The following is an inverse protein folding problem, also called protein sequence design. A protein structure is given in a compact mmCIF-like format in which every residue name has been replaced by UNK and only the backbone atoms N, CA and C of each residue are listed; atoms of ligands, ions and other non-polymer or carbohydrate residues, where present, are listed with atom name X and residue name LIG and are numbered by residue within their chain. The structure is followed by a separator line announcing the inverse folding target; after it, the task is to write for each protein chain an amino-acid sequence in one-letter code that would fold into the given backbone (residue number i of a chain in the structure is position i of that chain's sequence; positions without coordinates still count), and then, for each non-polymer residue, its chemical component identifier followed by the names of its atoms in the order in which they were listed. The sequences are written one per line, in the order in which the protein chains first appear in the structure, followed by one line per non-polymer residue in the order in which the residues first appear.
data_IF_763665719375
#
_entry.id   IF_763665719375
#
_cell.length_a   1.000
_cell.length_b   1.000
_cell.length_c   1.000
_cell.angle_alpha   90.00
_cell.angle_beta   90.00
_cell.angle_gamma   90.00
#
_symmetry.space_group_name_H-M   'P 1'
#
loop_
_entity.id
_entity.type
_entity.pdbx_description
1 polymer ?
#
# COMPACT_ATOMS: atom_id res chain seq x y z
N UNK A 1 -39.49 -77.00 12.14
CA UNK A 1 -39.00 -77.92 10.73
C UNK A 1 -39.19 -76.03 10.44
N UNK A 2 -37.82 -75.01 10.26
CA UNK A 2 -38.02 -73.49 9.75
C UNK A 2 -37.57 -73.69 8.21
N UNK A 3 -38.16 -73.21 6.91
CA UNK A 3 -37.76 -72.98 6.16
C UNK A 3 -36.62 -72.76 5.12
N UNK A 4 -35.65 -72.85 4.81
CA UNK A 4 -34.99 -72.56 3.90
C UNK A 4 -35.33 -71.54 2.72
N UNK A 5 -34.67 -69.89 3.11
CA UNK A 5 -34.93 -69.10 2.05
C UNK A 5 -33.76 -68.63 1.31
N UNK A 6 -33.68 -68.90 0.38
CA UNK A 6 -33.00 -69.17 -1.24
C UNK A 6 -32.32 -67.80 -1.10
N UNK A 7 -30.80 -68.49 -0.85
CA UNK A 7 -29.55 -67.66 -1.17
C UNK A 7 -28.78 -67.04 -2.12
N UNK A 8 -29.59 -67.51 -3.52
CA UNK A 8 -29.14 -67.80 -4.58
C UNK A 8 -29.69 -66.43 -5.50
N UNK A 9 -30.64 -65.57 -5.00
CA UNK A 9 -31.20 -64.60 -6.03
C UNK A 9 -30.71 -62.81 -5.43
N UNK A 10 -29.50 -62.89 -4.16
CA UNK A 10 -29.04 -61.47 -3.59
C UNK A 10 -27.80 -61.93 -4.50
N UNK A 11 -26.84 -62.59 -5.42
CA UNK A 11 -26.03 -63.00 -5.95
C UNK A 11 -25.72 -62.36 -7.17
N UNK A 12 -26.44 -62.24 -8.05
CA UNK A 12 -26.88 -62.23 -9.73
C UNK A 12 -27.52 -60.27 -9.91
N UNK A 13 -28.12 -59.97 -8.33
CA UNK A 13 -28.22 -58.76 -8.23
C UNK A 13 -27.14 -58.01 -8.46
N UNK A 14 -26.10 -58.19 -7.54
CA UNK A 14 -24.83 -57.79 -7.19
C UNK A 14 -24.18 -57.49 -8.25
N UNK A 15 -24.05 -58.49 -9.28
CA UNK A 15 -22.93 -58.60 -10.61
C UNK A 15 -23.73 -57.59 -11.74
N UNK A 16 -24.85 -57.04 -11.68
CA UNK A 16 -25.64 -56.20 -12.26
C UNK A 16 -25.43 -54.72 -12.30
N UNK A 17 -25.08 -54.21 -11.54
CA UNK A 17 -25.20 -52.89 -10.61
C UNK A 17 -23.22 -52.58 -10.40
N UNK A 18 -22.20 -53.61 -11.25
CA UNK A 18 -20.79 -52.98 -10.75
C UNK A 18 -20.26 -52.86 -12.48
N UNK A 19 -20.99 -53.32 -13.26
CA UNK A 19 -20.60 -52.78 -14.67
C UNK A 19 -21.24 -51.51 -15.55
N UNK A 20 -22.25 -50.59 -14.74
CA UNK A 20 -22.50 -49.16 -15.06
C UNK A 20 -22.09 -48.16 -14.65
N UNK A 21 -20.59 -48.36 -13.81
CA UNK A 21 -19.57 -46.98 -12.92
C UNK A 21 -18.44 -46.61 -13.51
N UNK A 22 -18.46 -47.60 -15.14
CA UNK A 22 -16.64 -47.84 -15.09
C UNK A 22 -16.56 -46.73 -16.92
N UNK A 23 -17.89 -45.56 -17.01
CA UNK A 23 -17.25 -44.90 -17.95
C UNK A 23 -17.85 -43.28 -17.54
N UNK A 24 -17.47 -42.72 -17.29
CA UNK A 24 -17.44 -41.29 -17.24
C UNK A 24 -16.73 -40.45 -16.24
N UNK A 25 -15.43 -41.20 -15.97
CA UNK A 25 -14.36 -40.18 -15.54
C UNK A 25 -13.56 -39.77 -17.08
N UNK A 26 -14.25 -39.09 -17.58
CA UNK A 26 -14.01 -38.02 -18.27
C UNK A 26 -12.77 -37.11 -17.73
N UNK A 27 -11.64 -37.42 -18.11
CA UNK A 27 -10.68 -35.89 -17.48
C UNK A 27 -11.21 -34.69 -17.86
N UNK A 28 -12.07 -33.94 -17.29
CA UNK A 28 -12.26 -32.42 -17.53
C UNK A 28 -10.80 -31.85 -17.33
N UNK A 29 -10.25 -32.25 -18.71
CA UNK A 29 -8.77 -31.06 -19.23
C UNK A 29 -8.99 -30.04 -18.56
N UNK A 30 -9.21 -29.38 -17.71
CA UNK A 30 -8.90 -27.56 -17.48
C UNK A 30 -8.85 -27.03 -18.68
N UNK A 31 -9.53 -26.09 -19.19
CA UNK A 31 -9.33 -25.62 -20.08
C UNK A 31 -8.22 -24.89 -19.36
N UNK A 32 -6.72 -24.62 -20.24
CA UNK A 32 -5.61 -23.98 -19.66
C UNK A 32 -6.27 -22.66 -19.02
N UNK A 33 -5.79 -22.56 -17.74
CA UNK A 33 -5.97 -21.22 -17.25
C UNK A 33 -5.61 -20.27 -17.64
N UNK A 34 -6.76 -19.19 -18.09
CA UNK A 34 -6.54 -18.36 -19.01
C UNK A 34 -5.53 -17.58 -17.73
N UNK A 35 -4.71 -16.72 -17.90
CA UNK A 35 -3.75 -15.82 -16.98
C UNK A 35 -4.78 -14.96 -16.45
N UNK A 36 -4.67 -14.71 -15.03
CA UNK A 36 -5.65 -13.84 -14.08
C UNK A 36 -5.34 -12.44 -14.70
N UNK A 37 -6.42 -11.61 -15.12
CA UNK A 37 -6.41 -9.91 -14.94
C UNK A 37 -6.08 -9.61 -13.63
N UNK A 38 -5.24 -8.40 -13.49
CA UNK A 38 -4.60 -7.48 -12.29
C UNK A 38 -5.38 -6.29 -12.18
N UNK A 39 -6.24 -6.08 -11.65
CA UNK A 39 -6.92 -4.64 -10.92
C UNK A 39 -6.02 -4.63 -9.55
N UNK A 40 -5.05 -3.35 -10.37
CA UNK A 40 -4.41 -2.39 -8.64
C UNK A 40 -5.60 -1.03 -8.49
N UNK A 41 -6.24 -1.11 -7.59
CA UNK A 41 -6.96 -0.27 -7.14
C UNK A 41 -6.46 0.39 -5.66
N UNK A 42 -6.22 1.49 -6.05
CA UNK A 42 -5.48 2.40 -5.18
C UNK A 42 -6.00 3.62 -4.70
N UNK A 43 -5.88 4.31 -3.27
CA UNK A 43 -6.17 5.53 -2.91
C UNK A 43 -5.19 5.93 -2.44
N UNK A 44 -5.45 7.30 -2.12
CA UNK A 44 -4.05 8.36 -1.37
C UNK A 44 -4.25 8.58 -0.50
N UNK A 45 -3.17 8.53 0.93
CA UNK A 45 -3.30 9.17 1.99
C UNK A 45 -4.31 8.16 3.36
N UNK A 46 -4.75 6.92 2.79
CA UNK A 46 -5.46 6.47 3.18
C UNK A 46 -4.60 5.49 5.14
N UNK A 47 -3.82 5.17 4.60
CA UNK A 47 -2.80 4.33 5.73
C UNK A 47 -3.89 3.26 6.21
N UNK A 48 -4.01 3.05 7.43
CA UNK A 48 -5.19 2.05 7.93
C UNK A 48 -5.94 2.55 8.20
N UNK A 49 -6.55 3.46 8.45
CA UNK A 49 -7.93 4.17 8.72
C UNK A 49 -9.18 3.89 8.20
N UNK A 50 -9.44 2.30 7.91
CA UNK A 50 -10.49 1.60 7.22
C UNK A 50 -11.25 0.98 8.22
N UNK A 51 -12.17 0.49 7.86
CA UNK A 51 -13.25 -0.56 8.40
C UNK A 51 -12.31 -1.99 8.91
N UNK A 52 -12.29 -2.40 7.96
CA UNK A 52 -11.34 -3.91 8.25
C UNK A 52 -10.07 -4.02 8.78
N UNK A 53 -9.65 -2.64 9.56
CA UNK A 53 -8.02 -2.51 10.16
C UNK A 53 -9.05 -2.21 11.51
N UNK A 54 -9.97 -1.82 12.11
CA UNK A 54 -10.49 -2.14 13.29
C UNK A 54 -10.84 -0.78 13.48
N UNK A 55 -10.64 0.47 12.36
CA UNK A 55 -11.27 1.67 13.20
C UNK A 55 -12.50 1.95 12.71
N UNK A 56 -13.07 3.21 13.39
CA UNK A 56 -14.56 3.58 13.08
C UNK A 56 -15.12 4.01 12.03
N UNK A 57 -14.18 3.91 11.00
CA UNK A 57 -14.36 4.48 9.65
C UNK A 57 -15.24 3.45 9.06
N UNK A 58 -16.44 4.17 8.42
CA UNK A 58 -17.41 3.61 7.88
C UNK A 58 -17.57 3.00 6.17
N UNK A 59 -16.51 1.40 5.71
CA UNK A 59 -16.20 1.29 4.73
C UNK A 59 -16.29 -0.12 4.11
N UNK A 60 -17.64 -0.22 4.19
CA UNK A 60 -18.35 -1.53 4.00
C UNK A 60 -17.66 -2.26 2.41
N UNK A 61 -17.72 -1.42 1.95
CA UNK A 61 -17.13 -2.42 0.52
C UNK A 61 -15.56 -3.07 0.45
N UNK A 62 -14.62 -2.08 1.40
CA UNK A 62 -13.26 -2.35 1.65
C UNK A 62 -13.48 -3.77 2.35
N UNK A 63 -14.24 -3.63 3.72
CA UNK A 63 -15.01 -5.03 4.44
C UNK A 63 -15.63 -6.00 3.73
N UNK A 64 -16.41 -5.58 2.79
CA UNK A 64 -16.56 -6.91 1.99
C UNK A 64 -15.31 -7.74 0.99
N UNK A 65 -13.94 -6.68 0.39
CA UNK A 65 -13.61 -7.44 0.02
C UNK A 65 -12.35 -7.91 1.00
N UNK A 66 -12.38 -7.40 1.92
CA UNK A 66 -11.03 -8.20 2.97
C UNK A 66 -12.26 -9.19 4.02
N UNK A 67 -13.31 -9.73 3.56
CA UNK A 67 -13.98 -10.97 4.37
C UNK A 67 -14.03 -11.62 2.81
N UNK A 68 -13.57 -11.09 2.10
CA UNK A 68 -14.37 -12.32 0.72
C UNK A 68 -12.08 -12.46 0.20
N UNK A 69 -11.53 -11.70 0.60
CA UNK A 69 -9.82 -11.69 0.36
C UNK A 69 -8.96 -12.51 1.55
N UNK A 70 -7.85 -11.63 0.97
CA UNK A 70 -6.68 -12.01 2.28
C UNK A 70 -6.08 -10.67 2.90
N UNK A 71 -6.67 -10.29 4.03
CA UNK A 71 -5.70 -9.06 4.46
C UNK A 71 -4.53 -9.19 5.34
N UNK A 72 -3.59 -7.84 5.34
CA UNK A 72 -2.20 -8.67 5.71
C UNK A 72 -2.40 -7.20 6.91
N UNK A 73 -2.18 -7.58 8.34
CA UNK A 73 -2.50 -6.66 9.78
C UNK A 73 -1.59 -5.72 9.14
N UNK A 74 -0.35 -6.18 9.19
CA UNK A 74 1.00 -5.48 9.03
C UNK A 74 1.70 -5.03 8.02
N UNK A 75 1.56 -4.29 6.97
CA UNK A 75 1.73 -4.03 5.61
C UNK A 75 2.41 -2.95 5.50
N UNK A 76 3.76 -2.28 5.06
CA UNK A 76 4.08 -1.51 5.19
C UNK A 76 4.21 -0.48 3.84
N UNK A 77 4.64 0.62 3.55
CA UNK A 77 4.99 1.16 2.79
C UNK A 77 6.73 1.34 2.76
N UNK A 78 7.19 1.29 1.21
CA UNK A 78 8.73 1.89 1.68
C UNK A 78 8.97 3.33 1.30
N UNK A 79 8.59 3.32 1.67
CA UNK A 79 8.98 5.73 1.88
C UNK A 79 7.26 6.37 2.33
N UNK A 80 7.11 6.75 3.37
CA UNK A 80 5.70 7.73 3.53
C UNK A 80 5.10 8.88 2.89
N UNK A 81 5.69 8.79 1.86
CA UNK A 81 5.66 9.94 0.70
C UNK A 81 5.04 9.65 -0.83
N UNK A 82 3.21 9.99 -1.32
CA UNK A 82 3.11 9.88 -2.09
C UNK A 82 3.89 9.12 -3.72
N UNK A 83 4.70 10.47 -4.51
CA UNK A 83 6.22 9.16 -5.39
C UNK A 83 6.31 7.88 -5.31
N UNK A 84 7.09 8.47 -4.43
CA UNK A 84 8.54 7.36 -3.53
C UNK A 84 7.58 6.44 -3.55
N UNK A 85 6.78 6.41 -2.58
CA UNK A 85 5.60 4.95 -2.48
C UNK A 85 5.37 3.88 -3.67
N UNK A 86 4.57 4.62 -4.60
CA UNK A 86 3.78 4.19 -5.50
C UNK A 86 4.72 3.86 -6.29
N UNK A 87 6.06 4.42 -6.63
CA UNK A 87 7.46 4.12 -7.53
C UNK A 87 8.29 2.47 -6.39
N UNK A 88 8.04 2.90 -5.73
CA UNK A 88 8.94 1.64 -5.09
C UNK A 88 7.88 -0.03 -5.08
N UNK A 89 6.98 0.53 -5.01
CA UNK A 89 5.48 -0.79 -5.17
C UNK A 89 5.37 -1.40 -6.60
N UNK A 90 5.49 -0.15 -7.58
CA UNK A 90 5.60 -0.48 -9.15
C UNK A 90 6.95 -1.17 -9.83
N UNK A 91 7.67 -0.82 -9.12
CA UNK A 91 9.24 -1.26 -9.57
C UNK A 91 10.18 -2.17 -8.85
N UNK A 92 9.39 -2.37 -7.11
CA UNK A 92 9.93 -3.28 -6.30
C UNK A 92 11.38 -3.17 -5.97
N UNK A 93 11.84 -1.73 -6.11
CA UNK A 93 12.58 -1.19 -5.42
C UNK A 93 12.19 0.00 -4.72
N UNK A 94 13.91 0.31 -3.32
CA UNK A 94 13.51 1.57 -2.51
C UNK A 94 13.55 2.38 -3.21
N UNK A 95 13.17 4.08 -2.61
CA UNK A 95 13.45 4.97 -3.29
C UNK A 95 14.77 5.78 -3.69
N UNK A 96 16.05 5.39 -3.17
CA UNK A 96 17.54 5.50 -3.67
C UNK A 96 17.47 4.64 -4.52
N UNK A 97 17.09 3.62 -4.92
CA UNK A 97 17.40 2.72 -6.04
C UNK A 97 16.56 2.98 -7.26
N UNK A 98 15.61 3.21 -7.23
CA UNK A 98 14.74 3.61 -8.03
C UNK A 98 14.61 4.79 -8.84
N UNK A 99 15.25 5.61 -8.22
CA UNK A 99 15.42 7.39 -8.38
C UNK A 99 14.44 8.37 -7.86
N UNK A 100 13.11 7.51 -7.46
CA UNK A 100 12.32 8.40 -7.35
C UNK A 100 12.08 8.95 -5.70
N UNK A 101 13.14 9.93 -5.66
CA UNK A 101 13.93 10.15 -4.27
C UNK A 101 11.93 11.31 -3.40
N UNK A 102 11.71 11.83 -4.50
CA UNK A 102 10.24 13.02 -4.14
C UNK A 102 8.78 13.04 -4.95
N UNK A 103 8.42 13.94 -5.29
CA UNK A 103 7.33 14.12 -5.83
C UNK A 103 7.26 14.25 -7.48
N UNK A 104 7.00 13.09 -7.69
CA UNK A 104 7.17 13.38 -9.57
C UNK A 104 6.55 14.78 -10.32
N UNK A 105 5.62 15.31 -9.72
CA UNK A 105 5.05 16.72 -10.41
C UNK A 105 6.01 17.79 -9.56
N UNK A 106 7.13 17.49 -8.70
CA UNK A 106 8.03 18.73 -8.41
C UNK A 106 9.56 18.29 -9.33
N UNK A 107 9.38 17.72 -10.43
CA UNK A 107 10.66 17.18 -11.08
C UNK A 107 11.12 16.31 -10.98
N UNK A 108 11.11 15.16 -9.63
CA UNK A 108 11.76 13.76 -9.32
C UNK A 108 10.81 12.91 -10.56
N UNK A 109 12.23 11.63 -10.49
CA UNK A 109 11.73 10.69 -11.72
C UNK A 109 12.50 9.33 -11.24
N UNK A 110 11.72 7.89 -11.98
CA UNK A 110 12.34 7.34 -11.82
C UNK A 110 14.00 7.18 -12.70
N UNK A 111 14.78 6.48 -12.60
CA UNK A 111 16.08 6.74 -12.97
C UNK A 111 15.75 5.49 -14.15
N UNK A 112 15.09 4.68 -14.34
CA UNK A 112 14.18 3.74 -15.94
C UNK A 112 13.05 3.35 -15.38
N UNK A 113 12.03 3.89 -16.43
CA UNK A 113 10.78 3.89 -16.19
C UNK A 113 10.45 2.35 -16.88
N UNK A 114 11.38 1.51 -17.40
CA UNK A 114 11.19 0.06 -17.73
C UNK A 114 11.55 -0.82 -16.83
N UNK A 115 11.99 -0.50 -15.63
CA UNK A 115 11.79 -1.94 -14.17
C UNK A 115 9.77 -1.06 -13.54
N UNK A 116 9.07 -0.09 -14.51
CA UNK A 116 8.02 -0.14 -13.93
C UNK A 116 7.28 -1.77 -14.22
N UNK A 117 6.46 -2.38 -13.21
CA UNK A 117 5.61 -3.62 -13.41
C UNK A 117 4.92 -3.79 -14.95
N UNK A 118 4.14 -2.76 -15.10
CA UNK A 118 3.52 -3.04 -16.61
C UNK A 118 4.70 -3.31 -17.99
N UNK A 119 5.85 -2.99 -17.75
CA UNK A 119 6.76 -2.93 -18.80
C UNK A 119 6.87 -5.14 -19.03
N UNK A 120 7.50 -5.07 -17.88
CA UNK A 120 7.75 -6.65 -17.37
C UNK A 120 6.40 -7.38 -17.91
N UNK A 121 5.22 -6.94 -17.54
CA UNK A 121 4.02 -7.77 -17.56
C UNK A 121 3.62 -7.69 -19.18
N UNK A 122 4.03 -7.02 -19.96
CA UNK A 122 3.83 -6.75 -21.60
C UNK A 122 4.39 -7.86 -22.06
N UNK A 123 5.58 -8.46 -22.46
CA UNK A 123 5.77 -9.97 -23.41
C UNK A 123 5.20 -10.95 -22.78
N UNK A 124 4.74 -10.94 -22.02
CA UNK A 124 3.39 -11.64 -21.39
C UNK A 124 2.09 -11.53 -21.53
N UNK A 125 2.04 -10.59 -22.75
CA UNK A 125 0.76 -10.61 -23.23
C UNK A 125 -0.72 -9.94 -22.38
N UNK A 126 0.02 -9.08 -21.76
CA UNK A 126 -0.83 -8.07 -20.47
C UNK A 126 -0.94 -6.67 -21.27
N UNK A 127 -2.23 -6.06 -21.45
CA UNK A 127 -2.38 -4.88 -21.51
C UNK A 127 -2.56 -4.11 -20.62
N UNK A 128 -2.17 -3.07 -20.48
CA UNK A 128 -2.33 -2.11 -19.34
C UNK A 128 -3.04 -0.93 -19.57
N UNK A 129 -3.85 -0.55 -19.10
CA UNK A 129 -4.65 0.78 -18.59
C UNK A 129 -4.43 1.43 -17.08
N UNK A 130 -4.19 2.50 -17.57
CA UNK A 130 -4.53 3.67 -16.63
C UNK A 130 -6.29 4.17 -16.49
N UNK A 131 -6.85 4.31 -15.51
CA UNK A 131 -7.77 5.49 -15.17
C UNK A 131 -7.84 5.98 -13.79
N UNK A 132 -7.47 7.75 -13.50
CA UNK A 132 -7.53 8.37 -12.40
C UNK A 132 -5.99 8.75 -12.41
N UNK A 133 -5.56 8.35 -10.73
CA UNK A 133 -4.12 9.17 -10.30
C UNK A 133 -2.59 7.83 -10.68
N UNK A 134 -1.81 8.54 -11.05
CA UNK A 134 -0.44 7.39 -10.89
C UNK A 134 0.46 7.99 -10.09
N UNK A 135 0.80 9.02 -10.07
CA UNK A 135 1.44 10.03 -9.12
C UNK A 135 3.27 9.46 -9.38
N UNK A 136 3.66 8.47 -10.06
CA UNK A 136 4.69 8.79 -10.64
C UNK A 136 6.00 8.92 -11.72
N UNK A 137 5.33 9.90 -12.60
CA UNK A 137 5.47 10.67 -13.43
C UNK A 137 5.28 11.84 -13.59
N UNK A 138 5.55 12.87 -13.83
CA UNK A 138 4.94 14.00 -14.21
C UNK A 138 3.29 14.14 -15.46
N UNK A 139 3.99 13.41 -16.58
CA UNK A 139 3.19 13.08 -17.26
C UNK A 139 3.19 11.43 -17.40
N UNK A 140 1.75 10.73 -17.71
CA UNK A 140 1.11 9.31 -17.91
C UNK A 140 2.01 8.61 -18.72
N UNK A 141 1.92 9.20 -20.00
CA UNK A 141 2.85 9.02 -21.11
C UNK A 141 4.47 8.51 -21.16
N UNK A 142 5.05 9.33 -19.95
CA UNK A 142 6.04 8.67 -20.09
C UNK A 142 6.55 6.98 -19.30
N UNK A 143 5.58 6.80 -18.54
CA UNK A 143 5.22 5.53 -18.18
C UNK A 143 5.32 4.25 -18.91
N UNK A 144 4.51 4.74 -20.28
CA UNK A 144 4.17 3.59 -21.20
C UNK A 144 2.88 2.76 -21.10
N UNK A 145 2.07 3.29 -20.75
CA UNK A 145 0.55 2.40 -20.47
C UNK A 145 -0.24 2.45 -21.89
N UNK A 146 -0.79 1.35 -22.19
CA UNK A 146 -0.93 1.10 -23.62
C UNK A 146 -2.41 1.54 -23.80
N UNK A 147 -3.17 2.38 -22.85
CA UNK A 147 -4.30 2.71 -22.74
C UNK A 147 -4.18 3.83 -21.44
N UNK A 148 -4.22 5.17 -21.31
CA UNK A 148 -5.11 6.30 -20.40
C UNK A 148 -6.48 6.71 -20.58
N UNK A 149 -7.25 5.80 -19.67
CA UNK A 149 -9.12 6.51 -20.05
C UNK A 149 -9.11 8.03 -19.67
N UNK A 150 -9.46 8.54 -20.14
CA UNK A 150 -9.75 9.98 -19.89
C UNK A 150 -10.69 10.12 -18.80
N UNK A 151 -11.02 10.81 -17.60
CA UNK A 151 -11.63 10.97 -16.39
C UNK A 151 -11.92 12.21 -16.30
N UNK A 152 -11.08 13.30 -16.89
CA UNK A 152 -11.74 14.71 -16.91
C UNK A 152 -11.01 14.93 -15.47
N UNK A 153 -10.50 14.17 -14.44
CA UNK A 153 -10.63 14.53 -12.94
C UNK A 153 -9.81 13.35 -12.48
N UNK A 154 -9.21 13.34 -10.80
CA UNK A 154 -8.81 12.33 -10.47
C UNK A 154 -9.53 12.01 -9.13
N UNK A 155 -10.70 12.26 -8.53
CA UNK A 155 -11.31 12.01 -7.61
C UNK A 155 -12.58 10.62 -7.85
N UNK A 156 -12.98 10.15 -6.75
CA UNK A 156 -13.79 9.30 -7.35
C UNK A 156 -14.96 9.57 -8.00
N UNK A 157 -15.32 10.56 -8.17
CA UNK A 157 -16.88 11.24 -8.86
C UNK A 157 -16.45 11.00 -10.44
N UNK A 158 -15.05 10.95 -10.92
CA UNK A 158 -14.89 11.10 -12.65
C UNK A 158 -14.28 9.44 -12.65
N UNK A 159 -13.57 9.13 -11.66
CA UNK A 159 -12.44 7.76 -11.80
C UNK A 159 -13.41 6.46 -12.07
N UNK A 160 -14.77 6.13 -10.48
CA UNK A 160 -15.02 5.43 -10.88
C UNK A 160 -16.27 5.13 -11.69
N UNK A 161 -17.05 6.03 -11.97
CA UNK A 161 -17.55 6.07 -13.47
C UNK A 161 -16.97 5.30 -14.83
N UNK A 162 -16.00 5.98 -14.97
CA UNK A 162 -14.81 6.06 -16.04
C UNK A 162 -14.52 4.48 -16.11
N UNK A 163 -13.91 3.48 -14.80
CA UNK A 163 -13.43 2.17 -14.34
C UNK A 163 -14.90 1.53 -14.80
N UNK A 164 -15.74 2.08 -14.31
CA UNK A 164 -17.27 1.09 -14.46
C UNK A 164 -17.53 0.97 -16.09
N UNK A 165 -17.51 2.17 -16.54
CA UNK A 165 -17.78 2.25 -17.84
C UNK A 165 -16.80 1.20 -19.11
N UNK A 166 -15.29 1.57 -18.22
CA UNK A 166 -14.39 0.65 -18.95
C UNK A 166 -14.22 -0.45 -19.24
N UNK A 167 -14.61 -1.36 -17.95
CA UNK A 167 -14.53 -2.97 -17.46
C UNK A 167 -16.04 -3.40 -17.75
N UNK A 168 -17.62 -2.58 -18.00
CA UNK A 168 -18.42 -2.95 -19.02
C UNK A 168 -18.43 -3.43 -20.29
N UNK A 169 -16.56 -2.24 -21.21
CA UNK A 169 -16.75 -3.10 -22.31
C UNK A 169 -16.06 -4.53 -22.90
N UNK A 170 -16.10 -5.29 -21.74
CA UNK A 170 -14.98 -6.20 -21.73
C UNK A 170 -14.20 -6.60 -22.28
N UNK A 171 -12.85 -5.75 -21.33
CA UNK A 171 -11.54 -5.82 -22.26
C UNK A 171 -10.93 -6.65 -22.46
N UNK A 172 -10.04 -6.66 -23.45
CA UNK A 172 -8.89 -7.74 -23.68
C UNK A 172 -8.33 -8.09 -22.51
N UNK A 173 -8.41 -9.63 -22.36
CA UNK A 173 -7.45 -10.40 -21.31
C UNK A 173 -6.06 -11.36 -21.98
N UNK A 174 -5.44 -11.17 -21.02
CA UNK A 174 -4.85 -10.85 -19.51
C UNK A 174 -4.61 -8.74 -19.71
N UNK A 175 -5.48 -8.66 -19.01
CA UNK A 175 -5.06 -6.81 -18.50
C UNK A 175 -4.55 -6.46 -17.03
N UNK A 176 -3.68 -5.58 -16.96
CA UNK A 176 -3.39 -4.52 -15.86
C UNK A 176 -4.11 -3.73 -15.88
N UNK A 177 -4.88 -3.28 -14.66
CA UNK A 177 -5.76 -2.25 -14.85
C UNK A 177 -5.15 -1.59 -13.27
N UNK A 178 -4.41 -0.03 -13.67
CA UNK A 178 -4.58 0.69 -12.62
C UNK A 178 -5.43 1.85 -12.55
N UNK A 179 -6.15 1.48 -11.11
CA UNK A 179 -7.48 2.38 -10.93
C UNK A 179 -7.18 3.21 -9.89
N UNK A 180 -6.56 4.37 -9.85
CA UNK A 180 -6.21 5.52 -8.90
C UNK A 180 -6.81 6.63 -8.15
N UNK A 181 -7.42 6.62 -7.03
CA UNK A 181 -8.34 7.35 -6.53
C UNK A 181 -7.62 8.09 -5.76
N UNK A 182 -7.70 9.69 -5.32
CA UNK A 182 -7.09 10.84 -5.28
C UNK A 182 -7.29 11.19 -3.76
N UNK A 183 -9.06 10.39 -3.56
CA UNK A 183 -9.40 10.30 -1.79
C UNK A 183 -8.63 9.03 -1.42
N UNK A 184 -8.01 9.74 -0.26
CA UNK A 184 -8.52 10.42 1.10
C UNK A 184 -7.55 11.60 1.00
N UNK A 185 -6.51 11.99 -0.11
CA UNK A 185 -5.76 13.32 -0.23
C UNK A 185 -6.76 14.50 0.69
N UNK A 186 -6.01 15.63 0.83
CA UNK A 186 -6.71 16.57 1.35
C UNK A 186 -6.78 17.27 0.22
N UNK A 187 -8.02 18.16 -0.17
CA UNK A 187 -8.71 18.95 0.88
C UNK A 187 -9.32 18.09 0.85
N UNK A 188 -10.27 17.28 2.74
CA UNK A 188 -11.31 16.62 2.32
C UNK A 188 -12.45 16.98 2.19
N UNK A 189 -13.16 15.68 2.03
CA UNK A 189 -14.81 16.07 1.99
C UNK A 189 -15.83 16.60 3.08
N UNK A 190 -16.50 17.34 3.10
CA UNK A 190 -17.45 17.80 4.69
C UNK A 190 -18.21 17.02 4.78
N UNK A 191 -17.57 16.55 6.12
CA UNK A 191 -18.66 15.71 7.14
C UNK A 191 -19.88 16.02 6.95
N UNK A 192 -20.52 14.63 6.93
CA UNK A 192 -22.22 14.68 6.86
C UNK A 192 -22.56 14.08 8.59
N UNK A 193 -23.84 13.60 8.08
CA UNK A 193 -24.76 13.12 9.70
C UNK A 193 -24.00 12.18 10.48
N UNK A 194 -23.42 10.98 9.41
CA UNK A 194 -22.65 10.02 9.56
C UNK A 194 -21.51 10.42 10.23
N UNK A 195 -21.32 11.48 9.81
CA UNK A 195 -19.68 12.13 10.95
C UNK A 195 -19.61 13.03 11.43
N UNK A 196 -20.23 12.62 12.72
CA UNK A 196 -20.57 13.92 13.39
C UNK A 196 -19.57 13.92 14.23
N UNK A 197 -18.39 14.87 14.41
CA UNK A 197 -17.37 15.40 15.15
C UNK A 197 -17.37 15.64 16.39
N UNK A 198 -18.67 15.30 17.39
CA UNK A 198 -18.93 15.26 18.43
C UNK A 198 -18.73 13.38 18.85
N UNK A 199 -18.71 12.77 17.93
CA UNK A 199 -18.15 11.24 18.13
C UNK A 199 -16.91 10.58 17.26
N UNK A 200 -16.46 11.55 16.85
CA UNK A 200 -15.17 10.99 16.12
C UNK A 200 -13.90 11.11 16.79
N UNK A 201 -13.26 10.06 16.90
CA UNK A 201 -12.00 10.42 17.71
C UNK A 201 -10.56 10.52 16.99
N UNK A 202 -10.30 11.47 17.29
CA UNK A 202 -8.92 12.10 15.96
C UNK A 202 -7.89 10.95 16.49
N UNK A 203 -6.89 10.77 15.08
CA UNK A 203 -5.60 10.08 15.60
C UNK A 203 -4.40 10.24 16.89
N UNK A 204 -4.10 8.89 17.01
CA UNK A 204 -3.14 8.96 18.21
C UNK A 204 -2.50 10.34 18.52
N UNK A 205 -1.70 10.30 17.15
CA UNK A 205 -0.41 11.56 16.82
C UNK A 205 -1.16 13.17 17.06
N UNK A 206 -2.38 13.36 17.28
CA UNK A 206 -2.76 14.81 17.81
C UNK A 206 -3.60 14.29 19.09
N UNK A 207 -3.40 15.82 19.64
CA UNK A 207 -4.92 16.12 20.77
C UNK A 207 -5.87 15.89 20.88
N UNK A 208 -7.01 15.32 21.01
CA UNK A 208 -8.33 14.90 21.32
C UNK A 208 -8.88 16.48 21.54
N UNK A 209 -9.56 17.60 20.80
CA UNK A 209 -10.00 18.62 20.86
C UNK A 209 -11.44 18.83 19.78
N UNK A 210 -12.09 19.74 19.54
CA UNK A 210 -12.95 19.95 18.93
C UNK A 210 -12.80 19.85 17.49
N UNK A 211 -11.31 20.80 17.18
CA UNK A 211 -10.96 21.34 16.26
C UNK A 211 -10.11 19.98 15.48
N UNK A 212 -9.38 18.89 16.10
CA UNK A 212 -9.05 17.40 15.51
C UNK A 212 -9.80 16.43 15.37
N UNK A 213 -11.08 16.62 15.89
CA UNK A 213 -12.56 15.88 16.27
C UNK A 213 -13.22 16.37 14.38
N UNK A 214 -13.16 17.63 14.30
CA UNK A 214 -13.91 17.98 12.42
C UNK A 214 -12.71 17.48 11.95
N UNK A 215 -11.50 17.56 11.71
CA UNK A 215 -10.54 17.63 10.72
C UNK A 215 -10.53 16.05 10.79
N UNK A 216 -10.94 14.78 11.71
CA UNK A 216 -10.60 13.51 11.70
C UNK A 216 -12.18 13.25 10.92
N UNK A 217 -13.25 13.93 11.41
CA UNK A 217 -14.75 13.28 10.72
C UNK A 217 -14.62 13.89 9.05
N UNK A 218 -13.69 15.11 9.03
CA UNK A 218 -13.97 15.45 7.09
C UNK A 218 -13.05 14.07 6.47
N UNK A 219 -12.22 13.84 6.81
CA UNK A 219 -11.34 12.70 6.82
C UNK A 219 -12.68 11.07 6.45
N UNK A 220 -13.23 10.67 7.58
CA UNK A 220 -14.11 9.56 7.48
C UNK A 220 -14.90 10.39 6.44
N UNK A 221 -15.44 11.11 5.92
CA UNK A 221 -16.27 11.32 5.10
C UNK A 221 -16.00 10.94 3.44
N UNK A 222 -14.30 11.25 3.63
CA UNK A 222 -13.64 11.41 2.33
C UNK A 222 -13.36 10.00 1.87
N UNK A 223 -12.99 9.00 3.40
CA UNK A 223 -13.11 7.39 3.28
C UNK A 223 -14.37 6.76 2.66
N UNK A 224 -15.52 7.50 3.31
CA UNK A 224 -16.97 6.77 2.87
C UNK A 224 -16.89 7.32 1.42
N UNK A 225 -16.50 8.17 0.45
CA UNK A 225 -16.56 8.36 -0.55
C UNK A 225 -15.19 7.99 -1.36
N UNK A 226 -14.46 7.36 -0.87
CA UNK A 226 -13.34 6.30 -1.58
C UNK A 226 -14.44 5.27 -1.58
N UNK A 227 -15.15 4.64 -0.31
CA UNK A 227 -15.22 3.11 0.04
C UNK A 227 -16.51 3.24 -1.27
N UNK A 228 -16.96 4.26 -1.45
CA UNK A 228 -18.26 3.91 -2.50
C UNK A 228 -17.58 4.13 -3.64
N UNK A 229 -16.98 4.77 -4.11
CA UNK A 229 -16.13 4.16 -5.61
C UNK A 229 -14.97 2.82 -5.66
N UNK A 230 -14.75 2.00 -4.68
CA UNK A 230 -14.16 0.86 -4.57
C UNK A 230 -15.37 -0.24 -5.02
N UNK A 231 -16.28 -0.03 -4.33
CA UNK A 231 -17.73 -0.67 -4.35
C UNK A 231 -18.36 -0.72 -5.52
N UNK A 232 -18.30 0.63 -6.55
CA UNK A 232 -18.67 0.49 -7.94
C UNK A 232 -18.21 -0.07 -9.02
N UNK A 233 -16.33 0.21 -8.73
CA UNK A 233 -15.32 -0.67 -9.31
C UNK A 233 -15.52 -2.56 -9.47
N UNK A 234 -15.35 -2.83 -8.31
CA UNK A 234 -15.55 -4.02 -7.58
C UNK A 234 -17.19 -4.78 -8.33
N UNK A 235 -17.76 -3.99 -7.94
CA UNK A 235 -19.47 -4.40 -8.49
C UNK A 235 -19.52 -4.25 -10.52
N UNK A 236 -18.85 -3.34 -10.78
CA UNK A 236 -18.49 -3.58 -12.73
C UNK A 236 -18.23 -4.80 -12.97
N UNK A 237 -16.29 -4.82 -11.74
CA UNK A 237 -15.92 -6.49 -12.53
C UNK A 237 -16.62 -7.50 -12.08
N UNK A 238 -17.36 -7.75 -11.01
CA UNK A 238 -17.91 -8.77 -10.81
C UNK A 238 -19.28 -9.10 -12.14
N UNK A 239 -20.30 -7.56 -12.27
CA UNK A 239 -21.39 -7.56 -13.34
C UNK A 239 -20.64 -7.98 -14.92
N UNK A 240 -19.05 -7.66 -14.98
CA UNK A 240 -18.63 -8.49 -16.51
C UNK A 240 -18.14 -9.71 -16.21
N UNK A 241 -18.19 -10.57 -15.03
CA UNK A 241 -17.96 -11.86 -15.38
C UNK A 241 -16.60 -11.79 -14.67
N UNK A 242 -15.38 -10.77 -14.83
CA UNK A 242 -14.26 -10.88 -14.61
C UNK A 242 -13.56 -10.76 -12.91
N UNK A 243 -14.33 -10.77 -12.30
CA UNK A 243 -14.05 -11.17 -10.86
C UNK A 243 -13.41 -12.23 -10.36
N UNK A 244 -13.80 -13.36 -11.22
CA UNK A 244 -13.15 -14.49 -10.44
C UNK A 244 -11.65 -14.70 -11.17
N UNK A 245 -11.52 -14.20 -12.49
CA UNK A 245 -10.26 -14.37 -13.10
C UNK A 245 -9.43 -13.00 -12.95
N UNK A 246 -9.69 -12.58 -11.63
CA UNK A 246 -8.84 -11.45 -11.44
C UNK A 246 -8.10 -11.27 -9.90
N UNK A 247 -6.80 -10.98 -10.08
CA UNK A 247 -6.04 -10.75 -8.59
C UNK A 247 -6.18 -8.97 -8.52
N UNK A 248 -7.16 -9.02 -7.12
CA UNK A 248 -7.43 -7.83 -6.97
C UNK A 248 -6.87 -7.15 -6.05
N UNK A 249 -6.00 -6.39 -6.25
CA UNK A 249 -4.76 -5.65 -5.37
C UNK A 249 -5.55 -4.39 -4.62
N UNK A 250 -5.49 -4.48 -3.52
CA UNK A 250 -6.49 -3.18 -2.85
C UNK A 250 -5.61 -2.48 -1.91
N UNK A 251 -4.84 -0.88 -1.93
CA UNK A 251 -4.17 -0.78 -1.12
C UNK A 251 -4.12 1.07 -0.79
N UNK A 252 -2.82 1.52 -0.28
CA UNK A 252 -3.00 3.03 -0.23
C UNK A 252 -1.38 3.25 -0.07
N UNK A 253 -0.66 4.59 -0.38
CA UNK A 253 0.88 4.72 -0.62
C UNK A 253 1.32 5.41 0.26
N UNK A 254 0.53 5.77 1.60
CA UNK A 254 1.14 5.42 3.21
C UNK A 254 0.00 6.28 4.26
N UNK A 255 0.80 6.27 5.36
CA UNK A 255 -0.35 7.37 6.49
C UNK A 255 -0.97 8.18 5.80
N UNK A 256 -2.26 8.45 6.78
CA UNK A 256 -2.81 9.88 6.54
C UNK A 256 -2.88 11.19 6.86
N UNK A 257 -2.74 12.14 6.63
CA UNK A 257 -2.54 13.29 6.01
C UNK A 257 -2.19 14.16 7.43
N UNK A 258 -1.90 13.72 8.56
CA UNK A 258 -2.21 14.30 10.05
C UNK A 258 -0.95 14.82 10.49
N UNK A 259 -0.44 15.68 11.55
CA UNK A 259 0.92 16.23 11.95
C UNK A 259 1.48 14.50 12.65
N UNK A 260 2.55 14.41 12.43
CA UNK A 260 2.70 13.31 13.05
C UNK A 260 3.09 11.69 12.21
N UNK A 261 2.35 12.12 10.74
CA UNK A 261 1.94 10.71 10.17
C UNK A 261 2.46 10.98 8.86
N UNK A 262 1.68 11.01 7.68
CA UNK A 262 2.77 11.20 6.48
C UNK A 262 3.89 11.61 6.39
N UNK A 263 5.05 11.09 5.61
CA UNK A 263 6.32 11.74 6.01
C UNK A 263 6.74 11.13 6.99
N UNK A 264 6.86 10.37 7.92
CA UNK A 264 6.96 9.48 9.25
C UNK A 264 7.10 8.64 8.90
N UNK A 265 8.84 7.90 9.69
CA UNK A 265 8.96 6.94 9.55
C UNK A 265 8.21 5.99 10.71
N UNK A 266 7.60 6.65 11.51
CA UNK A 266 6.73 5.57 12.90
C UNK A 266 5.58 4.53 11.99
N UNK A 267 5.01 3.75 12.44
CA UNK A 267 3.78 3.04 12.35
C UNK A 267 3.03 3.50 11.73
N UNK A 268 2.16 5.09 12.15
CA UNK A 268 1.68 6.02 11.92
C UNK A 268 2.16 6.62 10.26
N UNK A 269 2.95 6.44 9.55
CA UNK A 269 3.06 7.39 8.48
C UNK A 269 3.11 5.91 7.65
N UNK A 270 4.11 4.92 7.88
CA UNK A 270 4.46 3.91 7.22
C UNK A 270 3.51 2.61 6.68
N UNK A 271 2.43 2.29 8.11
CA UNK A 271 1.37 1.46 7.58
C UNK A 271 0.28 1.97 6.98
N UNK A 272 0.11 0.72 5.73
CA UNK A 272 -0.88 0.86 5.02
C UNK A 272 -1.54 -0.18 5.22
N UNK A 273 -3.02 -0.01 4.46
CA UNK A 273 -4.23 -1.24 4.48
C UNK A 273 -4.13 -2.20 3.08
N UNK A 274 -3.17 -3.16 2.86
CA UNK A 274 -3.74 -4.73 1.93
C UNK A 274 -4.10 -5.46 2.16
N UNK A 275 -5.59 -5.40 1.07
CA UNK A 275 -6.54 -6.23 0.86
C UNK A 275 -6.47 -7.30 -0.26
N UNK A 276 -5.90 -8.35 -0.37
CA UNK A 276 -5.88 -9.23 -1.71
C UNK A 276 -7.04 -10.06 -1.94
N UNK A 277 -7.69 -9.99 -3.12
CA UNK A 277 -9.09 -11.11 -3.79
C UNK A 277 -8.49 -11.46 -4.95
N UNK A 278 -8.40 -12.71 -5.22
CA UNK A 278 -7.85 -13.28 -6.38
C UNK A 278 -7.42 -15.15 -6.31
N UNK A 279 -7.11 -15.57 -7.36
CA UNK A 279 -6.93 -17.00 -7.41
C UNK A 279 -5.43 -17.18 -6.34
N UNK A 280 -4.86 -18.40 -6.11
CA UNK A 280 -3.92 -19.01 -5.64
C UNK A 280 -4.34 -18.97 -4.21
N UNK A 281 -5.39 -18.86 -3.60
CA UNK A 281 -6.01 -18.74 -1.95
C UNK A 281 -6.06 -17.15 -1.93
N UNK A 282 -6.00 -16.36 -2.53
CA UNK A 282 -6.15 -14.81 -2.01
C UNK A 282 -7.94 -14.68 -1.71
N UNK A 283 -8.36 -15.83 -0.82
CA UNK A 283 -9.65 -15.87 -0.85
C UNK A 283 -10.22 -16.13 0.32
N UNK A 284 -11.32 -16.17 0.98
CA UNK A 284 -12.00 -16.77 2.06
C UNK A 284 -11.82 -15.98 3.62
N UNK A 285 -11.24 -14.38 3.14
CA UNK A 285 -11.66 -13.71 4.55
C UNK A 285 -10.50 -14.14 5.62
N UNK A 286 -9.34 -14.50 5.18
CA UNK A 286 -7.46 -15.10 5.99
C UNK A 286 -7.32 -13.41 6.08
N UNK A 287 -6.51 -13.43 7.34
CA UNK A 287 -5.82 -12.25 7.79
C UNK A 287 -4.57 -12.85 8.31
N UNK A 288 -3.18 -12.00 7.62
CA UNK A 288 -2.52 -12.35 8.25
C UNK A 288 -1.58 -11.63 9.04
N UNK A 289 -0.81 -11.82 10.35
CA UNK A 289 0.10 -10.73 11.31
C UNK A 289 1.12 -10.74 10.91
N UNK A 290 2.24 -11.69 9.48
CA UNK A 290 3.21 -11.38 9.30
C UNK A 290 3.48 -9.55 8.62
N UNK A 291 4.66 -9.76 9.17
CA UNK A 291 5.15 -8.03 8.79
C UNK A 291 5.48 -8.83 6.91
N UNK A 292 5.10 -7.54 6.00
CA UNK A 292 4.85 -7.39 4.66
C UNK A 292 4.82 -5.70 4.09
N UNK A 293 5.68 -5.82 2.66
CA UNK A 293 6.07 -4.60 2.68
C UNK A 293 5.26 -4.42 1.05
N UNK A 294 5.83 -3.07 0.57
CA UNK A 294 4.68 -2.98 -0.48
C UNK A 294 5.59 -3.06 -2.07
N UNK A 295 6.84 -3.75 -1.37
CA UNK A 295 7.94 -4.33 -2.40
C UNK A 295 7.57 -5.70 -2.59
N UNK A 296 6.99 -6.64 -1.88
CA UNK A 296 6.07 -7.64 -1.79
C UNK A 296 5.39 -8.26 -2.95
N UNK A 297 4.67 -7.16 -3.53
CA UNK A 297 3.77 -7.30 -4.25
C UNK A 297 4.06 -7.95 -5.78
N UNK A 298 5.19 -7.01 -6.45
CA UNK A 298 5.75 -7.57 -7.86
C UNK A 298 6.52 -9.13 -7.49
N UNK A 299 7.23 -9.25 -6.76
CA UNK A 299 7.38 -10.80 -6.63
C UNK A 299 6.74 -11.54 -6.85
N UNK A 300 5.10 -11.45 -5.97
CA UNK A 300 3.97 -12.07 -5.73
C UNK A 300 3.58 -12.43 -7.05
N UNK A 301 3.26 -11.13 -8.10
CA UNK A 301 2.65 -11.10 -9.24
C UNK A 301 3.75 -11.91 -10.35
N UNK A 302 4.49 -11.98 -9.99
CA UNK A 302 5.75 -12.59 -10.45
C UNK A 302 5.43 -14.39 -10.75
N UNK A 303 5.25 -14.81 -9.27
CA UNK A 303 5.54 -15.90 -9.02
C UNK A 303 4.02 -16.05 -8.86
N UNK A 304 2.53 -15.68 -9.14
CA UNK A 304 1.48 -16.08 -9.21
C UNK A 304 0.83 -16.33 -10.72
N UNK A 305 1.79 -15.31 -11.97
CA UNK A 305 1.94 -15.82 -13.32
C UNK A 305 3.07 -16.91 -13.72
N UNK A 306 3.59 -17.47 -12.31
CA UNK A 306 4.97 -18.47 -13.29
C UNK A 306 5.83 -17.56 -14.18
N UNK A 307 6.01 -16.25 -13.88
CA UNK A 307 7.20 -15.83 -14.83
C UNK A 307 8.10 -15.38 -13.79
N UNK A 308 9.86 -15.09 -14.50
CA UNK A 308 10.60 -15.18 -14.19
C UNK A 308 10.76 -13.47 -13.21
N UNK A 309 11.48 -13.59 -11.83
CA UNK A 309 11.34 -12.38 -10.81
C UNK A 309 12.58 -11.89 -11.89
N UNK A 310 12.35 -10.66 -11.97
CA UNK A 310 13.76 -9.58 -12.09
C UNK A 310 14.73 -10.02 -11.37
N UNK A 311 15.85 -9.30 -11.46
CA UNK A 311 17.09 -9.80 -10.46
C UNK A 311 17.20 -8.59 -9.60
N UNK A 312 16.46 -7.14 -9.92
CA UNK A 312 16.28 -6.09 -9.28
C UNK A 312 15.47 -6.31 -8.11
N UNK A 313 14.55 -6.86 -7.81
CA UNK A 313 13.55 -7.01 -6.66
C UNK A 313 14.34 -7.17 -5.66
N UNK A 314 13.70 -6.44 -4.52
CA UNK A 314 13.85 -6.13 -3.38
C UNK A 314 12.70 -6.95 -2.29
N UNK A 315 11.96 -6.97 -2.72
CA UNK A 315 10.45 -7.68 -2.16
C UNK A 315 10.88 -9.31 -1.96
N UNK A 316 9.96 -9.85 -1.20
CA UNK A 316 9.59 -11.19 -1.15
C UNK A 316 8.34 -11.49 -1.91
N UNK A 317 7.89 -12.46 -2.28
CA UNK A 317 6.45 -13.36 -2.73
C UNK A 317 5.94 -13.55 -1.07
N UNK A 318 4.71 -13.24 -1.69
CA UNK A 318 3.44 -13.51 -0.73
C UNK A 318 2.88 -14.42 -0.45
N UNK A 319 2.83 -15.02 -1.36
CA UNK A 319 2.34 -16.40 -1.48
C UNK A 319 2.78 -17.61 -1.11
N UNK A 320 3.90 -18.04 -0.37
CA UNK A 320 4.01 -18.92 0.82
C UNK A 320 3.35 -18.54 2.12
N UNK A 321 3.12 -17.14 2.10
CA UNK A 321 2.37 -16.79 3.42
C UNK A 321 0.44 -16.91 3.23
N UNK A 322 0.63 -16.97 2.15
CA UNK A 322 -1.12 -17.03 1.37
C UNK A 322 -1.28 -18.49 1.89
N UNK A 323 -0.40 -19.51 1.05
CA UNK A 323 -0.59 -20.83 1.18
C UNK A 323 -0.16 -21.33 2.59
N UNK A 324 0.28 -21.09 3.80
CA UNK A 324 0.16 -21.18 5.11
C UNK A 324 1.51 -22.14 4.95
N UNK A 325 2.47 -21.85 4.14
CA UNK A 325 3.56 -22.70 4.12
C UNK A 325 5.08 -22.28 4.97
N UNK A 326 4.95 -21.07 5.50
CA UNK A 326 5.56 -20.13 5.83
C UNK A 326 4.66 -19.12 6.90
N UNK A 327 4.76 -19.02 8.28
CA UNK A 327 4.86 -17.93 9.30
C UNK A 327 4.66 -16.51 9.15
N UNK A 328 6.05 -16.08 8.13
CA UNK A 328 6.62 -15.32 8.50
C UNK A 328 7.86 -15.08 7.05
N UNK A 329 8.29 -14.21 6.45
CA UNK A 329 8.83 -13.88 5.08
C UNK A 329 10.09 -13.01 5.78
N UNK A 330 9.57 -11.98 6.18
CA UNK A 330 10.36 -11.18 6.73
C UNK A 330 10.78 -10.50 8.12
N UNK A 331 12.04 -10.30 8.38
CA UNK A 331 12.54 -10.53 10.40
C UNK A 331 13.27 -8.99 10.09
N UNK A 332 12.66 -8.10 9.06
CA UNK A 332 12.89 -6.80 9.05
C UNK A 332 12.31 -6.43 7.67
N UNK A 333 12.13 -5.15 7.73
CA UNK A 333 11.66 -3.86 6.72
C UNK A 333 12.16 -2.56 7.04
N UNK A 334 12.57 -2.43 5.58
CA UNK A 334 13.29 -0.94 5.79
C UNK A 334 12.16 0.00 4.95
N UNK A 335 13.00 1.45 5.46
CA UNK A 335 12.00 2.59 4.86
C UNK A 335 12.32 3.70 4.87
N UNK A 336 12.12 4.68 4.30
CA UNK A 336 13.10 6.06 4.08
C UNK A 336 12.41 7.40 3.21
N UNK A 337 12.48 8.14 3.67
CA UNK A 337 12.29 9.62 3.25
C UNK A 337 13.61 10.48 2.54
N UNK A 338 13.18 10.74 1.78
CA UNK A 338 14.58 12.30 1.39
C UNK A 338 13.99 13.32 0.93
N UNK A 339 13.05 13.67 0.12
CA UNK A 339 11.85 15.03 0.42
C UNK A 339 10.72 14.55 -0.30
N UNK A 340 9.89 15.45 0.02
CA UNK A 340 8.57 15.40 -0.30
C UNK A 340 8.16 17.45 -0.74
N UNK A 341 7.58 17.99 0.02
CA UNK A 341 7.60 19.34 -0.15
C UNK A 341 8.75 20.38 0.68
N UNK A 342 9.77 18.89 1.43
CA UNK A 342 11.08 19.99 1.45
C UNK A 342 11.82 18.67 1.49
N UNK A 343 13.59 18.65 1.73
CA UNK A 343 14.20 17.83 2.03
C UNK A 343 13.93 17.25 3.25
N UNK A 344 14.26 15.92 3.36
CA UNK A 344 14.66 15.70 4.91
C UNK A 344 14.25 14.27 5.09
N UNK A 345 16.04 14.03 5.26
CA UNK A 345 16.35 12.42 5.06
C UNK A 345 16.33 12.24 6.10
N UNK A 346 15.66 10.87 6.19
CA UNK A 346 15.07 9.63 7.36
C UNK A 346 15.56 7.87 6.33
N UNK A 347 16.07 7.32 7.40
CA UNK A 347 16.17 6.27 7.15
C UNK A 347 15.39 4.92 8.45
N UNK A 348 14.62 3.98 8.60
CA UNK A 348 14.01 3.46 9.37
C UNK A 348 14.49 1.84 8.85
N UNK A 349 14.38 0.97 10.06
CA UNK A 349 14.46 -0.51 10.19
C UNK A 349 13.27 -0.74 11.16
N UNK A 350 12.64 -1.58 10.81
CA UNK A 350 11.42 -2.13 11.46
C UNK A 350 11.54 -3.38 11.54
N UNK A 351 11.35 -4.17 12.53
CA UNK A 351 11.49 -5.69 13.34
C UNK A 351 9.89 -5.97 13.79
N UNK A 352 9.62 -7.15 14.02
CA UNK A 352 8.17 -7.65 14.81
C UNK A 352 7.90 -6.53 16.14
N UNK A 353 9.15 -6.28 16.83
CA UNK A 353 9.44 -5.76 18.02
C UNK A 353 9.44 -4.02 17.99
N UNK A 354 10.21 -3.80 17.17
CA UNK A 354 11.34 -2.82 17.49
C UNK A 354 11.29 -1.90 16.20
N UNK A 355 11.18 -0.58 16.37
CA UNK A 355 11.38 0.51 14.74
C UNK A 355 12.28 1.29 15.71
N UNK A 356 13.34 1.34 14.11
CA UNK A 356 14.76 2.54 14.92
C UNK A 356 14.45 3.27 13.69
N UNK A 357 13.96 4.59 14.19
CA UNK A 357 14.73 5.71 13.07
C UNK A 357 15.73 6.63 13.46
N UNK A 358 16.55 6.94 11.95
CA UNK A 358 17.39 8.02 12.18
C UNK A 358 17.33 8.73 11.28
N UNK A 359 17.72 10.19 11.80
CA UNK A 359 17.37 11.31 11.12
C UNK A 359 19.00 12.10 10.35
N UNK A 360 19.42 12.00 9.26
CA UNK A 360 20.42 12.53 8.57
C UNK A 360 20.43 14.09 8.24
N UNK A 361 19.51 14.87 7.99
CA UNK A 361 19.56 16.27 8.11
C UNK A 361 20.13 17.16 9.27
N UNK A 362 20.52 17.66 9.14
CA UNK A 362 21.28 19.07 10.23
C UNK A 362 20.24 19.82 11.21
N UNK A 363 18.67 19.93 10.28
CA UNK A 363 17.65 20.80 11.27
C UNK A 363 17.17 19.67 12.24
N UNK A 364 17.05 20.23 13.41
CA UNK A 364 16.78 19.72 14.56
C UNK A 364 14.97 20.04 15.30
N UNK A 365 14.35 20.70 14.45
CA UNK A 365 13.06 21.07 14.34
C UNK A 365 12.04 20.60 13.10
N UNK A 366 11.02 20.31 13.62
CA UNK A 366 10.00 20.07 12.29
C UNK A 366 10.25 20.65 11.16
N UNK A 367 9.84 19.82 10.21
CA UNK A 367 10.15 20.30 8.68
C UNK A 367 8.53 20.39 8.37
N UNK A 368 8.31 21.31 8.55
CA UNK A 368 6.68 21.76 8.86
C UNK A 368 5.62 21.52 7.10
N UNK A 369 6.75 21.73 6.45
CA UNK A 369 5.80 21.76 4.67
C UNK A 369 5.60 19.83 4.66
N UNK A 370 6.59 19.42 5.22
CA UNK A 370 6.12 18.22 4.58
C UNK A 370 4.67 17.80 5.61
N UNK A 371 4.07 18.28 6.20
CA UNK A 371 2.91 17.73 6.33
C UNK A 371 1.95 19.08 5.73
N UNK A 372 0.62 18.38 5.59
CA UNK A 372 -0.24 18.86 4.88
C UNK A 372 -1.38 19.93 5.94
N UNK A 373 -1.54 21.37 5.02
CA UNK A 373 -2.52 22.20 6.06
C UNK A 373 -3.68 22.02 6.35
N UNK A 374 -4.38 22.12 7.30
CA UNK A 374 -5.56 21.76 8.33
C UNK A 374 -5.51 22.15 9.59
N UNK A 375 -6.71 21.60 10.05
CA UNK A 375 -7.10 22.10 11.33
C UNK A 375 -6.63 21.35 12.76
N UNK A 376 -6.11 20.68 12.00
CA UNK A 376 -4.34 19.16 13.35
C UNK A 376 -3.45 20.35 13.32
N UNK A 377 -2.89 20.50 12.05
CA UNK A 377 -1.58 21.45 11.75
C UNK A 377 -1.91 22.47 12.50
N UNK A 378 -3.03 23.32 12.11
CA UNK A 378 -2.71 24.64 12.89
C UNK A 378 -3.05 24.72 14.36
N UNK A 379 -3.60 24.00 15.29
CA UNK A 379 -3.46 23.73 16.92
C UNK A 379 -2.66 23.37 16.87
N UNK A 380 -1.33 22.42 16.26
CA UNK A 380 -0.19 21.98 16.44
C UNK A 380 1.02 23.26 16.52
N UNK A 381 1.16 24.45 15.61
CA UNK A 381 1.29 24.86 15.11
C UNK A 381 1.23 26.34 16.61
N UNK A 382 -0.37 26.67 16.87
CA UNK A 382 -0.36 27.41 17.62
C UNK A 382 0.02 27.02 19.31
N UNK A 383 0.68 25.73 19.16
CA UNK A 383 1.07 24.87 20.73
C UNK A 383 2.25 24.81 21.05
N UNK A 384 2.91 25.76 19.39
CA UNK A 384 4.65 25.82 19.47
C UNK A 384 5.39 24.64 18.66
N UNK A 385 4.59 23.85 17.77
CA UNK A 385 5.33 22.80 17.12
C UNK A 385 6.53 23.47 16.31
N UNK A 386 6.82 24.33 15.95
CA UNK A 386 7.91 25.04 15.50
C UNK A 386 9.19 24.87 15.86
N UNK A 387 9.02 25.21 17.27
CA UNK A 387 10.13 24.94 18.31
C UNK A 387 10.32 23.67 18.88
N UNK A 388 9.82 22.74 18.81
CA UNK A 388 9.89 21.28 19.09
C UNK A 388 11.15 21.00 18.92
N UNK A 389 11.43 20.15 19.64
CA UNK A 389 13.05 19.60 19.23
C UNK A 389 12.95 17.65 18.62
N UNK A 390 13.24 18.01 17.45
CA UNK A 390 13.08 16.94 16.80
C UNK A 390 14.88 15.76 17.36
N UNK A 391 14.42 14.69 17.88
CA UNK A 391 15.89 13.65 17.79
C UNK A 391 16.42 13.16 16.74
N UNK A 392 17.58 13.01 16.91
CA UNK A 392 18.22 12.45 15.85
C UNK A 392 18.15 11.12 15.45
N UNK A 393 17.64 10.30 16.64
CA UNK A 393 17.68 8.79 16.54
C UNK A 393 16.19 8.23 17.38
N UNK A 394 15.44 7.48 17.10
CA UNK A 394 14.05 7.13 17.71
C UNK A 394 14.37 5.68 17.71
N UNK A 395 13.80 4.78 18.67
CA UNK A 395 13.69 3.43 19.06
C UNK A 395 12.35 3.59 19.80
N UNK A 396 11.36 2.58 19.38
CA UNK A 396 10.32 1.96 20.13
C UNK A 396 10.27 0.85 20.07
N UNK A 397 9.45 0.36 21.53
CA UNK A 397 9.14 -1.14 21.50
C UNK A 397 8.18 -1.09 20.97
N UNK A 398 7.56 -1.82 19.44
CA UNK A 398 6.32 -1.68 18.88
C UNK A 398 4.72 -2.52 19.92
N UNK A 399 5.23 -3.26 20.57
CA UNK A 399 4.50 -4.24 21.32
C UNK A 399 4.00 -3.60 22.21
N UNK A 400 4.57 -3.21 23.23
CA UNK A 400 4.09 -2.30 24.54
C UNK A 400 4.25 -0.83 24.27
N UNK A 401 4.28 -0.21 22.82
CA UNK A 401 4.29 1.08 22.52
C UNK A 401 3.75 1.18 21.24
N UNK A 402 2.45 0.61 20.87
CA UNK A 402 1.86 0.60 19.91
C UNK A 402 1.76 1.72 18.69
N UNK A 403 1.18 2.95 19.35
CA UNK A 403 1.56 4.56 19.32
C UNK A 403 3.27 4.91 18.49
N UNK A 404 4.46 4.03 18.88
CA UNK A 404 5.60 4.55 18.86
C UNK A 404 5.54 5.86 19.59
N UNK A 405 5.56 6.30 21.24
CA UNK A 405 5.52 7.66 21.46
C UNK A 405 6.74 7.78 22.67
N UNK A 406 7.42 6.35 23.02
CA UNK A 406 8.37 6.67 23.91
C UNK A 406 9.92 5.90 23.09
N UNK A 407 10.47 7.02 22.69
CA UNK A 407 11.67 7.30 22.77
C UNK A 407 13.12 6.17 23.92
N UNK A 408 13.16 4.99 23.11
CA UNK A 408 14.10 4.50 24.15
C UNK A 408 15.47 4.78 24.22
N UNK A 409 15.94 5.47 23.25
CA UNK A 409 17.74 5.72 22.71
C UNK A 409 18.73 5.91 23.75
N UNK A 410 17.70 6.90 24.92
CA UNK A 410 18.69 7.17 26.13
C UNK A 410 18.37 6.14 27.12
N UNK A 411 17.77 5.11 26.69
CA UNK A 411 17.28 4.02 28.17
C UNK A 411 18.30 2.93 28.17
N UNK A 412 19.32 2.51 29.34
CA UNK A 412 20.46 1.98 29.22
C UNK A 412 19.86 0.51 28.91
N UNK A 413 18.47 -0.16 29.06
CA UNK A 413 17.95 -1.49 29.42
C UNK A 413 17.84 -1.96 27.59
N UNK A 414 17.98 -0.60 26.81
CA UNK A 414 17.88 -1.19 25.42
C UNK A 414 19.13 -0.79 24.87
N UNK A 415 20.24 -0.34 25.23
CA UNK A 415 21.51 -0.49 24.63
C UNK A 415 22.05 -1.69 23.69
N UNK A 416 21.73 -2.98 24.28
CA UNK A 416 22.39 -3.83 22.96
C UNK A 416 20.93 -3.54 21.91
N UNK A 417 20.41 -3.60 22.08
CA UNK A 417 19.07 -3.15 20.93
C UNK A 417 19.15 -2.58 20.17
N UNK A 418 19.76 -1.54 20.58
CA UNK A 418 19.63 0.14 19.56
C UNK A 418 21.12 -0.27 19.11
N UNK A 419 22.46 -0.77 19.62
CA UNK A 419 23.18 -1.48 18.59
C UNK A 419 23.22 -2.55 17.86
N UNK A 420 22.50 -3.00 18.03
CA UNK A 420 21.77 -4.40 17.04
C UNK A 420 21.09 -3.56 15.71
N UNK A 421 20.05 -2.97 16.21
CA UNK A 421 19.34 -1.99 15.32
C UNK A 421 19.90 -0.93 14.42
N UNK A 422 20.92 -0.01 15.14
CA UNK A 422 21.89 0.39 14.08
C UNK A 422 22.68 -0.30 13.18
N UNK A 423 23.30 -1.20 13.26
CA UNK A 423 24.48 -2.23 12.91
C UNK A 423 23.39 -2.48 11.73
N UNK A 424 22.02 -3.26 11.56
CA UNK A 424 21.50 -3.52 10.37
C UNK A 424 21.41 -2.83 9.81
N UNK A 425 20.49 -1.76 9.82
CA UNK A 425 20.44 -0.26 8.99
C UNK A 425 21.54 0.42 8.18
N UNK A 426 22.62 0.70 8.96
CA UNK A 426 23.71 0.77 8.48
C UNK A 426 24.56 -0.51 7.34
N UNK A 427 24.10 -1.78 7.59
CA UNK A 427 24.55 -2.83 6.79
C UNK A 427 23.20 -2.61 5.51
N UNK A 428 22.45 -3.04 5.75
CA UNK A 428 21.33 -2.20 4.33
C UNK A 428 21.82 -0.73 3.97
N UNK A 429 21.93 -0.18 4.60
CA UNK A 429 22.42 1.45 3.81
C UNK A 429 23.46 0.50 2.35
N UNK A 430 24.57 0.18 3.42
CA UNK A 430 25.41 -0.65 2.53
C UNK A 430 25.76 -0.94 1.37
N UNK A 431 24.67 -2.21 1.79
CA UNK A 431 23.95 -3.39 0.49
C UNK A 431 22.96 -2.58 -0.51
N UNK A 432 22.57 -1.28 -0.09
CA UNK A 432 21.76 -0.55 -1.13
C UNK A 432 22.16 0.78 -1.73
N UNK A 433 23.60 0.69 -1.51
CA UNK A 433 24.67 1.71 -2.13
C UNK A 433 23.58 3.02 -1.67
N UNK A 434 23.22 3.18 -0.57
CA UNK A 434 22.40 4.43 -0.45
C UNK A 434 23.39 5.51 0.05
N UNK A 435 22.92 6.92 -1.05
CA UNK A 435 24.02 7.81 -1.18
C UNK A 435 23.84 8.61 -0.01
N UNK A 436 23.17 8.93 1.43
CA UNK A 436 23.44 8.97 2.16
C UNK A 436 24.75 8.96 3.06
N UNK A 437 25.25 7.50 2.80
CA UNK A 437 26.61 6.84 3.18
C UNK A 437 27.78 8.69 3.18
N UNK A 438 27.78 8.53 1.50
CA UNK A 438 28.56 9.63 0.96
C UNK A 438 28.19 11.25 1.39
N UNK A 439 26.96 12.01 2.01
CA UNK A 439 26.72 12.58 2.37
C UNK A 439 25.31 13.91 1.89
N UNK A 440 24.57 14.55 1.82
CA UNK A 440 23.28 14.74 1.54
C UNK A 440 22.79 14.72 0.38
N UNK A 441 21.68 13.70 0.04
CA UNK A 441 21.24 13.24 -1.35
C UNK A 441 20.62 14.52 -2.01
N UNK A 442 21.30 15.00 -3.33
CA UNK A 442 20.81 16.31 -3.77
C UNK A 442 19.95 15.29 -4.92
N UNK A 443 19.05 16.57 -5.04
CA UNK A 443 17.84 16.37 -6.31
C UNK A 443 18.07 16.60 -7.56
N UNK A 444 17.43 15.97 -8.33
CA UNK A 444 17.66 15.84 -9.33
C UNK A 444 17.73 17.54 -10.34
N UNK A 445 18.32 17.57 -11.49
CA UNK A 445 18.54 19.38 -11.97
C UNK A 445 17.11 18.82 -12.49
N UNK A 446 16.17 20.59 -12.45
CA UNK A 446 15.33 20.72 -12.67
C UNK A 446 14.08 20.72 -11.50
N UNK A 447 14.55 20.08 -10.45
CA UNK A 447 13.60 19.41 -9.32
C UNK A 447 13.36 21.14 -8.04
N UNK A 448 11.85 21.06 -7.89
CA UNK A 448 11.68 22.20 -6.92
C UNK A 448 11.30 21.80 -5.68
N UNK A 449 11.55 22.40 -4.72
CA UNK A 449 10.88 22.22 -3.55
C UNK A 449 10.71 23.32 -2.39
N UNK A 450 9.79 23.23 -1.19
CA UNK A 450 9.85 24.32 0.20
C UNK A 450 11.28 24.34 0.93
N UNK A 451 10.94 25.35 1.53
CA UNK A 451 12.11 26.01 2.07
C UNK A 451 12.29 24.72 3.51
N UNK A 452 12.60 24.27 3.66
CA UNK A 452 12.44 23.61 5.24
C UNK A 452 11.92 24.15 6.37
N UNK A 453 12.56 25.43 6.26
CA UNK A 453 12.05 26.40 7.18
C UNK A 453 10.74 26.95 7.00
N UNK A 454 10.35 26.75 6.28
CA UNK A 454 9.07 27.52 5.79
C UNK A 454 7.61 26.52 6.72
N UNK A 455 6.66 26.78 6.01
CA UNK A 455 5.33 26.72 7.12
C UNK A 455 4.38 25.39 6.13
N UNK A 456 4.07 25.98 5.16
CA UNK A 456 3.27 25.23 4.59
C UNK A 456 3.67 24.45 3.22
N UNK A 457 3.28 23.51 2.58
CA UNK A 457 3.67 23.34 1.38
C UNK A 457 3.14 23.90 -0.03
N UNK A 458 2.50 24.67 0.35
CA UNK A 458 1.48 25.87 -0.46
C UNK A 458 2.96 27.11 -0.59
N UNK A 459 3.34 27.09 0.20
CA UNK A 459 4.46 28.07 -0.46
C UNK A 459 5.17 28.04 -1.37
N UNK A 460 5.75 28.71 -2.00
CA UNK A 460 6.27 29.19 -3.30
C UNK A 460 7.80 28.36 -3.13
N UNK A 461 7.94 27.08 -3.81
CA UNK A 461 8.68 26.62 -4.19
C UNK A 461 10.05 26.92 -4.76
N UNK A 462 11.34 26.57 -4.65
CA UNK A 462 12.05 26.97 -4.92
C UNK A 462 13.36 26.22 -5.87
N UNK A 463 14.54 26.16 -6.71
CA UNK A 463 15.42 25.52 -7.26
C UNK A 463 15.41 24.42 -6.43
N UNK A 464 15.75 23.13 -6.21
CA UNK A 464 16.04 22.35 -5.52
C UNK A 464 17.78 22.30 -5.56
N UNK A 465 18.57 22.38 -4.31
CA UNK A 465 20.07 23.00 -4.21
C UNK A 465 20.51 20.97 -5.30
N UNK A 466 21.41 21.46 -5.76
CA UNK A 466 22.09 20.38 -6.81
C UNK A 466 23.24 19.52 -5.85
N UNK A 467 23.19 18.28 -5.27
CA UNK A 467 24.05 17.60 -4.72
C UNK A 467 25.43 17.58 -5.59
#
# INVERSE_FOLDING_TARGET
MPEETDASSRRELMKGLAAATGVLAGRLQAAPSSRPNILYLHSHDTGRYIQPYGYAVSTPNLQKLANEGFLFRQAFDAAPTCSPSRAALLTGQCPHKNGMLGLAHRGFSLTDYNRHLLHWLRPHGYRSMLIGVQHIAKQAATIGYDEVVPTGGTHVAQVAPAARNFLKRAPKQPFFLDVGFFETHREFHNPGPAEDPRFTEPPATVPDTPATRQDMAAFHASARVLDEGVGMVLEALESAGLAQNTLIISTTDHGISFPGMKCNLTVHGTSVYMILRGPEGFTGGKVSNAMVSHLDLYPTICELLNIEKPAWLEGKSLLPLVRAEVPEIHDELFAEVNYHAAYEPKRAIRTQRFNYIRHFGDKHTPVLPNCDDGLSKELWLKSGWRKQRVARELLFDCIFDPNETRNLVDDQAYTATLADMRSRLDAWMKRTSDPLLDGPVGAPAGAVVNDPDGTSPKETPRPAAHG
#
